data_IF_193078500093
#
_entry.id   IF_193078500093
#
_cell.length_a   1.000
_cell.length_b   1.000
_cell.length_c   1.000
_cell.angle_alpha   90.00
_cell.angle_beta   90.00
_cell.angle_gamma   90.00
#
_symmetry.space_group_name_H-M   'P 1'
#
loop_
_entity.id
_entity.type
_entity.pdbx_description
1 polymer ?
#
# COMPACT_ATOMS: atom_id res chain seq x y z
N UNK A 1 3.38 -7.06 -3.13
CA UNK A 1 3.18 -8.24 -2.01
C UNK A 1 3.04 -9.53 -3.16
N UNK A 2 2.98 -10.90 -2.57
CA UNK A 2 3.08 -11.94 -2.96
C UNK A 2 1.01 -12.28 -4.35
N UNK A 3 0.60 -11.47 -3.69
CA UNK A 3 -0.69 -11.78 -4.44
C UNK A 3 -1.48 -12.77 -3.44
N UNK A 4 -1.00 -13.52 -2.47
CA UNK A 4 -1.77 -14.67 -1.29
C UNK A 4 -3.41 -13.94 -1.33
N UNK A 5 -3.18 -12.49 -0.45
CA UNK A 5 -4.24 -12.15 -0.35
C UNK A 5 -5.67 -12.27 -1.05
N UNK A 6 -5.27 -11.89 -2.18
CA UNK A 6 -6.01 -11.65 -3.77
C UNK A 6 -6.30 -12.79 -3.83
N UNK A 7 -5.34 -13.98 -4.28
CA UNK A 7 -5.76 -15.17 -4.48
C UNK A 7 -6.68 -16.09 -3.57
N UNK A 8 -6.45 -15.62 -2.47
CA UNK A 8 -7.58 -16.28 -1.26
C UNK A 8 -8.88 -15.72 -1.35
N UNK A 9 -9.17 -14.23 -1.64
CA UNK A 9 -10.24 -13.88 -1.86
C UNK A 9 -10.98 -14.06 -3.11
N UNK A 10 -10.13 -14.37 -4.07
CA UNK A 10 -11.12 -14.70 -5.83
C UNK A 10 -11.24 -16.04 -5.25
N UNK A 11 -10.57 -16.99 -4.32
CA UNK A 11 -11.26 -18.28 -4.33
C UNK A 11 -12.40 -18.71 -3.24
N UNK A 12 -12.38 -17.68 -2.19
CA UNK A 12 -13.65 -17.78 -1.02
C UNK A 12 -14.61 -17.40 -1.49
N UNK A 13 -14.75 -16.03 -2.86
CA UNK A 13 -15.67 -15.32 -3.58
C UNK A 13 -15.93 -16.25 -4.66
N UNK A 14 -15.56 -17.48 -5.14
CA UNK A 14 -16.04 -18.31 -6.36
C UNK A 14 -17.25 -18.17 -6.48
N UNK A 15 -18.11 -18.88 -5.22
CA UNK A 15 -19.34 -19.34 -5.77
C UNK A 15 -20.27 -18.28 -5.72
N UNK A 16 -19.89 -17.29 -5.19
CA UNK A 16 -20.64 -15.87 -5.58
C UNK A 16 -20.84 -15.44 -6.61
N UNK A 17 -21.77 -15.95 -7.33
CA UNK A 17 -21.32 -15.32 -9.30
C UNK A 17 -21.87 -14.10 -9.57
N UNK A 18 -22.82 -13.26 -8.84
CA UNK A 18 -22.90 -11.89 -8.75
C UNK A 18 -21.97 -11.30 -8.85
N UNK A 19 -21.22 -11.15 -7.58
CA UNK A 19 -20.04 -10.78 -6.88
C UNK A 19 -18.83 -10.58 -7.81
N UNK A 20 -18.12 -12.26 -8.46
CA UNK A 20 -17.51 -12.29 -9.48
C UNK A 20 -17.66 -11.79 -10.49
N UNK A 21 -18.78 -11.70 -11.68
CA UNK A 21 -19.06 -11.16 -12.60
C UNK A 21 -19.00 -9.88 -12.28
N UNK A 22 -19.40 -8.85 -11.37
CA UNK A 22 -19.24 -7.53 -11.16
C UNK A 22 -17.44 -7.01 -11.16
N UNK A 23 -16.86 -8.00 -10.49
CA UNK A 23 -15.49 -7.39 -9.83
C UNK A 23 -14.18 -7.47 -10.76
N UNK A 24 -13.85 -6.45 -11.10
CA UNK A 24 -12.74 -5.98 -11.64
C UNK A 24 -11.32 -5.99 -10.98
N UNK A 25 -10.34 -6.34 -10.92
CA UNK A 25 -9.15 -6.42 -9.87
C UNK A 25 -8.24 -5.66 -10.25
N UNK A 26 -7.91 -4.56 -9.63
CA UNK A 26 -7.06 -4.25 -9.76
C UNK A 26 -5.69 -3.87 -8.85
N UNK A 27 -4.12 -4.41 -8.97
CA UNK A 27 -3.14 -4.56 -8.49
C UNK A 27 -2.26 -2.72 -8.69
N UNK A 28 -2.50 -2.38 -7.32
CA UNK A 28 -1.40 -1.10 -8.02
C UNK A 28 0.17 -1.69 -6.75
N UNK A 29 1.39 -1.71 -7.43
CA UNK A 29 2.49 -2.34 -7.09
C UNK A 29 3.45 -1.45 -8.46
N UNK A 30 4.73 -0.92 -8.01
CA UNK A 30 5.53 -0.72 -8.72
C UNK A 30 6.76 -1.65 -8.94
N UNK A 31 7.03 -2.59 -8.42
CA UNK A 31 7.74 -3.51 -8.35
C UNK A 31 7.43 -4.89 -9.45
N UNK A 32 8.52 -4.97 -10.55
CA UNK A 32 7.98 -5.81 -11.77
C UNK A 32 8.18 -7.09 -10.78
N UNK A 33 9.44 -8.06 -10.25
CA UNK A 33 9.44 -8.59 -9.49
C UNK A 33 7.74 -9.40 -8.88
N UNK A 34 7.02 -7.94 -7.80
CA UNK A 34 6.49 -8.54 -7.37
C UNK A 34 5.18 -9.02 -8.31
N UNK A 35 4.95 -7.76 -9.07
CA UNK A 35 4.03 -7.84 -10.29
C UNK A 35 3.82 -9.68 -10.99
N UNK A 36 5.14 -9.99 -11.52
CA UNK A 36 5.51 -11.12 -11.39
C UNK A 36 4.86 -12.33 -10.41
N UNK A 37 5.60 -12.53 -9.65
CA UNK A 37 4.71 -13.28 -8.40
C UNK A 37 3.16 -13.31 -8.24
N UNK A 38 2.57 -11.90 -8.19
CA UNK A 38 1.38 -11.99 -8.02
C UNK A 38 0.58 -12.67 -9.06
N UNK A 39 0.84 -12.40 -10.77
CA UNK A 39 0.36 -13.08 -12.11
C UNK A 39 0.19 -14.57 -11.56
N UNK A 40 1.87 -14.72 -11.30
CA UNK A 40 1.51 -16.71 -10.58
C UNK A 40 0.68 -16.97 -10.25
N UNK A 41 0.76 -16.48 -8.74
CA UNK A 41 -0.29 -16.48 -7.59
C UNK A 41 -2.07 -16.66 -8.01
N UNK A 42 -2.44 -15.51 -8.45
CA UNK A 42 -3.45 -15.25 -9.17
C UNK A 42 -3.83 -16.36 -10.59
N UNK A 43 -2.55 -16.91 -10.96
CA UNK A 43 -2.47 -18.05 -12.03
C UNK A 43 -2.73 -17.32 -13.56
N UNK A 44 -2.83 -15.96 -13.52
CA UNK A 44 -3.28 -15.28 -14.71
C UNK A 44 -2.78 -15.88 -16.04
N UNK A 45 -3.68 -15.99 -16.85
CA UNK A 45 -3.41 -16.36 -18.38
C UNK A 45 -2.99 -14.90 -18.99
N UNK A 46 -2.75 -14.53 -20.35
CA UNK A 46 -2.86 -13.60 -21.04
C UNK A 46 -4.15 -13.64 -21.54
N UNK A 47 -4.68 -12.10 -21.12
CA UNK A 47 -5.88 -11.83 -21.32
C UNK A 47 -6.29 -12.65 -23.12
N UNK A 48 -7.66 -13.28 -22.98
CA UNK A 48 -8.20 -13.92 -24.08
C UNK A 48 -8.11 -13.29 -25.46
N UNK A 49 -7.51 -12.83 -26.29
CA UNK A 49 -7.62 -12.81 -27.44
C UNK A 49 -8.99 -12.60 -27.73
N UNK A 50 -10.12 -12.18 -27.99
CA UNK A 50 -11.20 -12.40 -28.57
C UNK A 50 -11.21 -12.77 -29.89
N UNK A 51 -11.37 -14.41 -30.25
CA UNK A 51 -10.96 -15.10 -31.85
C UNK A 51 -11.91 -13.97 -32.39
N UNK A 52 -10.53 -13.70 -33.57
CA UNK A 52 -10.76 -12.76 -34.12
C UNK A 52 -9.85 -13.20 -35.30
N UNK A 53 -10.40 -14.39 -36.24
CA UNK A 53 -9.84 -15.43 -36.98
C UNK A 53 -10.35 -16.59 -37.07
N UNK A 54 -11.52 -17.01 -37.90
CA UNK A 54 -12.40 -18.02 -38.61
C UNK A 54 -13.50 -17.59 -38.67
N UNK A 55 -13.80 -16.66 -39.82
CA UNK A 55 -15.17 -16.37 -40.51
C UNK A 55 -15.31 -16.74 -41.93
N UNK A 56 -15.14 -17.89 -42.17
CA UNK A 56 -15.94 -18.89 -43.53
C UNK A 56 -16.33 -20.55 -42.99
N UNK A 57 -16.98 -20.60 -42.97
CA UNK A 57 -18.34 -21.41 -43.28
C UNK A 57 -19.08 -22.17 -42.22
N UNK A 58 -20.92 -22.15 -42.65
CA UNK A 58 -21.94 -22.89 -42.39
C UNK A 58 -22.32 -22.68 -40.97
N UNK A 59 -24.13 -22.31 -40.86
CA UNK A 59 -24.76 -22.42 -40.56
C UNK A 59 -24.97 -23.09 -39.19
N UNK A 60 -25.21 -22.81 -38.04
CA UNK A 60 -26.43 -23.35 -37.05
C UNK A 60 -26.75 -22.31 -36.03
N UNK A 61 -27.82 -22.61 -35.44
CA UNK A 61 -28.25 -22.02 -34.29
C UNK A 61 -28.10 -22.13 -33.11
N UNK A 62 -27.89 -20.84 -32.28
CA UNK A 62 -27.29 -20.65 -30.56
C UNK A 62 -27.44 -19.49 -30.13
N UNK A 63 -28.21 -19.46 -28.58
CA UNK A 63 -28.42 -18.05 -28.39
C UNK A 63 -26.94 -17.39 -27.72
N UNK A 64 -26.73 -16.29 -28.75
CA UNK A 64 -25.97 -15.37 -27.71
C UNK A 64 -26.59 -15.15 -26.31
N UNK A 65 -25.51 -14.80 -25.13
CA UNK A 65 -25.93 -14.01 -24.20
C UNK A 65 -25.86 -12.84 -24.35
N UNK A 66 -27.08 -11.94 -23.73
CA UNK A 66 -26.92 -10.45 -24.15
C UNK A 66 -26.30 -10.23 -23.30
N UNK A 67 -25.40 -8.55 -23.50
CA UNK A 67 -25.20 -7.67 -22.88
C UNK A 67 -26.57 -6.54 -22.55
N UNK A 68 -27.00 -6.72 -21.26
CA UNK A 68 -28.26 -6.05 -21.12
C UNK A 68 -27.56 -4.49 -20.98
N UNK A 69 -28.35 -3.48 -21.77
CA UNK A 69 -27.62 -2.12 -22.03
C UNK A 69 -27.94 -1.29 -20.67
N UNK A 70 -26.64 -0.77 -20.12
CA UNK A 70 -27.43 0.83 -19.00
C UNK A 70 -27.52 1.25 -20.36
N UNK A 71 -28.77 2.14 -20.28
CA UNK A 71 -29.52 3.27 -20.81
C UNK A 71 -28.70 4.65 -21.06
N UNK A 72 -29.09 5.01 -22.09
CA UNK A 72 -28.71 6.55 -22.22
C UNK A 72 -29.04 7.31 -21.33
N UNK A 73 -27.85 7.95 -20.61
CA UNK A 73 -27.87 9.20 -19.99
C UNK A 73 -27.67 10.13 -20.91
N UNK A 74 -28.30 10.78 -21.03
CA UNK A 74 -28.29 12.05 -21.25
C UNK A 74 -27.55 13.30 -20.63
N UNK A 75 -26.06 13.03 -21.21
CA UNK A 75 -25.30 14.49 -20.47
C UNK A 75 -25.85 15.65 -21.16
N UNK A 76 -26.04 16.73 -20.41
CA UNK A 76 -26.61 18.15 -20.59
C UNK A 76 -24.65 18.57 -21.21
N UNK A 77 -24.40 19.14 -22.45
CA UNK A 77 -23.60 19.75 -22.99
C UNK A 77 -23.91 21.12 -22.24
N UNK A 78 -22.80 21.39 -21.23
CA UNK A 78 -22.49 22.86 -20.75
C UNK A 78 -21.75 23.82 -21.32
N UNK A 79 -22.52 25.15 -21.37
CA UNK A 79 -21.59 26.38 -22.75
C UNK A 79 -20.52 26.53 -21.51
N UNK A 80 -19.57 26.85 -21.93
CA UNK A 80 -18.52 27.19 -21.84
C UNK A 80 -17.65 27.63 -23.02
N UNK A 81 -17.93 28.20 -24.20
CA UNK A 81 -17.22 28.70 -25.29
C UNK A 81 -16.93 30.52 -24.92
N UNK A 82 -15.62 30.44 -24.36
CA UNK A 82 -14.87 31.60 -24.47
C UNK A 82 -15.26 32.31 -25.74
N UNK A 83 -15.52 33.34 -26.01
CA UNK A 83 -15.16 33.89 -27.66
C UNK A 83 -14.04 34.48 -27.52
N UNK A 84 -13.42 34.39 -28.92
CA UNK A 84 -12.41 35.15 -29.36
C UNK A 84 -12.16 34.42 -30.75
N UNK A 85 -12.57 34.88 -31.91
CA UNK A 85 -12.42 35.01 -32.80
C UNK A 85 -11.25 35.30 -33.58
N UNK A 86 -10.58 34.37 -35.05
CA UNK A 86 -10.52 34.68 -36.00
C UNK A 86 -10.27 33.50 -37.04
N UNK A 87 -10.36 33.33 -37.53
CA UNK A 87 -10.14 32.41 -39.14
C UNK A 87 -8.98 31.98 -39.19
N UNK A 88 -8.62 30.61 -39.82
CA UNK A 88 -8.18 30.41 -41.15
C UNK A 88 -7.12 29.15 -40.97
N UNK A 89 -7.28 27.75 -41.54
CA UNK A 89 -5.83 26.71 -41.81
C UNK A 89 -6.79 25.59 -40.96
N UNK A 90 -7.37 24.40 -41.80
CA UNK A 90 -7.14 22.94 -41.47
C UNK A 90 -5.86 22.48 -41.49
N UNK A 91 -4.75 22.22 -40.26
CA UNK A 91 -4.22 21.51 -40.39
C UNK A 91 -4.55 20.34 -40.32
N UNK A 92 -3.72 19.37 -41.54
CA UNK A 92 -4.20 17.86 -41.03
C UNK A 92 -3.00 17.69 -40.19
N UNK A 93 -3.33 18.05 -38.79
CA UNK A 93 -2.02 17.43 -37.56
C UNK A 93 -2.50 15.13 -37.76
N UNK A 94 -2.40 14.97 -38.29
CA UNK A 94 -2.05 13.26 -38.20
C UNK A 94 -1.63 12.98 -36.27
N UNK A 95 -2.14 13.16 -35.63
CA UNK A 95 -2.33 13.00 -34.48
C UNK A 95 -2.08 11.61 -34.26
N UNK A 96 -0.50 10.82 -33.97
CA UNK A 96 -0.36 9.46 -33.12
C UNK A 96 -1.09 9.38 -32.69
N UNK A 97 -1.46 8.07 -32.89
CA UNK A 97 -2.03 6.94 -32.26
C UNK A 97 -1.79 7.06 -30.55
N UNK A 98 -2.58 6.86 -29.30
CA UNK A 98 -1.73 6.17 -28.08
C UNK A 98 -1.35 5.53 -28.36
N UNK A 99 -1.12 4.36 -29.54
CA UNK A 99 -0.09 3.20 -29.41
C UNK A 99 1.68 3.40 -30.56
N UNK A 100 1.11 4.90 -30.98
CA UNK A 100 2.61 5.24 -31.52
C UNK A 100 2.96 5.83 -30.74
N UNK A 101 2.74 6.20 -29.20
CA UNK A 101 3.55 7.18 -28.12
C UNK A 101 4.12 6.03 -27.36
N UNK A 102 3.72 4.78 -27.21
CA UNK A 102 4.27 3.92 -26.42
C UNK A 102 3.46 3.94 -25.13
N UNK A 103 2.37 4.95 -25.25
CA UNK A 103 1.99 5.35 -23.74
C UNK A 103 1.23 3.46 -23.40
N UNK A 104 1.82 3.06 -22.66
CA UNK A 104 1.56 1.20 -21.93
C UNK A 104 0.33 0.62 -22.39
N UNK A 105 0.37 -0.43 -22.62
CA UNK A 105 -0.87 -1.13 -22.91
C UNK A 105 -0.35 -1.71 -21.49
N UNK A 106 -1.87 -1.23 -20.92
CA UNK A 106 -2.06 -1.94 -19.46
C UNK A 106 -1.84 -3.10 -19.34
N UNK A 107 -1.26 -3.14 -18.50
CA UNK A 107 -0.65 -4.91 -17.80
C UNK A 107 -1.86 -5.65 -17.13
N UNK A 108 -2.71 -6.40 -18.21
CA UNK A 108 -3.91 -7.10 -18.01
C UNK A 108 -3.73 -8.61 -18.04
N UNK A 109 -4.42 -9.39 -17.10
CA UNK A 109 -4.64 -10.70 -17.15
C UNK A 109 -5.84 -11.11 -16.73
N UNK A 110 -5.82 -12.25 -17.15
CA UNK A 110 -7.53 -12.92 -16.40
C UNK A 110 -6.80 -14.54 -15.55
N UNK A 111 -7.56 -13.75 -14.11
CA UNK A 111 -7.72 -14.91 -13.11
C UNK A 111 -7.73 -16.39 -13.49
N UNK A 112 -6.99 -17.27 -13.28
CA UNK A 112 -7.52 -18.57 -13.21
C UNK A 112 -8.35 -19.29 -12.11
N UNK A 113 -8.43 -18.46 -11.21
CA UNK A 113 -8.58 -18.99 -10.08
C UNK A 113 -10.80 -18.76 -9.92
N UNK A 114 -11.10 -17.75 -10.59
CA UNK A 114 -12.71 -17.74 -10.56
C UNK A 114 -13.12 -16.66 -12.24
N UNK A 115 -11.74 -16.88 -12.74
CA UNK A 115 -12.20 -15.64 -14.47
C UNK A 115 -11.95 -14.16 -14.33
N UNK A 116 -11.99 -13.53 -12.76
CA UNK A 116 -11.86 -12.33 -12.95
C UNK A 116 -11.11 -11.79 -13.65
N UNK A 117 -11.03 -9.85 -14.56
CA UNK A 117 -9.78 -9.63 -15.45
C UNK A 117 -8.75 -8.76 -13.66
N UNK A 118 -7.79 -8.77 -14.08
CA UNK A 118 -6.74 -8.27 -12.81
C UNK A 118 -6.03 -7.47 -14.05
N UNK A 119 -5.89 -5.85 -13.39
CA UNK A 119 -4.99 -5.03 -14.03
C UNK A 119 -3.87 -4.89 -13.38
N UNK A 120 -2.86 -4.49 -13.44
CA UNK A 120 -1.98 -3.87 -13.15
C UNK A 120 -1.26 -2.61 -13.50
N UNK A 121 -1.10 -1.64 -12.02
CA UNK A 121 -1.09 -0.49 -11.98
C UNK A 121 0.27 -0.14 -11.28
N UNK A 122 0.66 1.30 -11.77
CA UNK A 122 2.19 1.69 -10.94
C UNK A 122 1.35 3.08 -10.22
N UNK A 123 0.12 3.42 -10.40
CA UNK A 123 -0.42 4.31 -9.10
C UNK A 123 -1.30 4.01 -9.18
N UNK A 124 -2.66 4.74 -7.65
CA UNK A 124 -3.74 4.55 -7.46
C UNK A 124 -4.32 5.72 -8.91
N UNK A 125 -3.63 6.09 -9.35
CA UNK A 125 -4.31 7.86 -10.05
C UNK A 125 -5.08 7.03 -11.63
N UNK A 126 -3.72 5.95 -11.63
CA UNK A 126 -3.93 5.33 -12.90
C UNK A 126 -5.48 3.74 -12.77
N UNK A 127 -6.00 3.89 -11.90
CA UNK A 127 -7.12 2.85 -11.69
C UNK A 127 -8.06 3.13 -12.01
N UNK A 128 -8.72 2.73 -12.98
CA UNK A 128 -10.23 3.12 -13.72
C UNK A 128 -11.13 3.51 -12.70
N UNK A 129 -12.04 5.09 -13.12
CA UNK A 129 -13.11 5.46 -12.15
C UNK A 129 -13.94 4.47 -11.82
N UNK A 130 -15.03 4.82 -10.70
CA UNK A 130 -15.84 3.69 -10.05
C UNK A 130 -15.90 3.12 -8.48
N UNK A 131 -17.33 2.49 -8.49
CA UNK A 131 -17.41 2.27 -6.84
C UNK A 131 -16.40 1.38 -6.87
N UNK A 132 -15.26 1.29 -5.69
CA UNK A 132 -14.23 0.42 -5.45
C UNK A 132 -14.06 0.00 -4.03
N UNK A 133 -13.72 -1.11 -3.56
CA UNK A 133 -13.15 -1.70 -2.69
C UNK A 133 -11.47 -1.26 -2.26
N UNK A 134 -11.06 -1.00 -1.66
CA UNK A 134 -9.73 -0.80 -1.94
C UNK A 134 -8.86 -1.49 -0.38
N UNK A 135 -7.99 -2.60 -0.35
CA UNK A 135 -7.53 -3.23 0.32
C UNK A 135 -6.10 -2.86 0.36
N UNK A 136 -5.61 -2.39 1.55
CA UNK A 136 -4.10 -1.82 2.19
C UNK A 136 -3.59 -3.03 3.01
N UNK A 137 -3.15 -3.98 2.88
CA UNK A 137 -2.59 -4.62 3.97
C UNK A 137 -0.94 -4.77 4.01
N UNK A 138 -0.73 -4.57 5.01
CA UNK A 138 1.24 -4.28 5.38
C UNK A 138 1.58 -3.26 4.65
N UNK A 139 1.10 -2.16 4.20
CA UNK A 139 1.40 -0.94 3.28
C UNK A 139 1.82 0.15 3.41
N UNK A 140 1.02 0.83 4.90
CA UNK A 140 1.49 1.93 5.05
C UNK A 140 3.00 1.83 6.29
N UNK A 141 3.09 0.30 6.78
CA UNK A 141 4.13 0.64 7.19
C UNK A 141 5.72 0.51 6.16
N UNK A 142 5.63 0.59 5.42
CA UNK A 142 6.52 0.31 4.82
C UNK A 142 7.13 2.03 3.66
N UNK A 143 5.95 2.94 3.86
CA UNK A 143 6.01 4.10 3.35
C UNK A 143 6.93 5.28 4.12
N UNK A 144 8.07 5.90 3.57
CA UNK A 144 9.65 6.40 4.51
C UNK A 144 8.26 7.82 5.08
N UNK A 145 9.49 7.83 6.52
CA UNK A 145 8.95 8.63 7.28
C UNK A 145 9.63 9.57 7.84
N UNK A 146 9.59 11.14 8.31
CA UNK A 146 10.22 11.96 9.12
C UNK A 146 10.27 11.92 10.64
N UNK A 147 11.14 11.88 10.75
CA UNK A 147 11.56 11.31 12.21
C UNK A 147 12.07 12.89 12.99
N UNK A 148 11.36 13.94 13.88
CA UNK A 148 11.21 14.90 14.72
C UNK A 148 11.59 14.60 16.14
N UNK A 149 12.82 15.18 16.74
CA UNK A 149 13.11 15.72 18.30
C UNK A 149 12.74 16.80 18.67
N UNK A 150 12.34 17.01 20.15
CA UNK A 150 12.33 18.12 20.02
C UNK A 150 13.08 18.26 21.41
N UNK A 151 14.23 19.15 21.22
CA UNK A 151 15.25 20.04 22.09
C UNK A 151 15.18 21.32 22.56
N UNK A 152 16.21 21.72 23.37
CA UNK A 152 15.88 23.02 23.95
C UNK A 152 15.93 24.11 22.66
N UNK A 153 16.37 23.87 21.54
CA UNK A 153 16.37 24.71 20.35
C UNK A 153 15.08 24.56 19.97
N UNK A 154 14.07 23.62 20.46
CA UNK A 154 12.32 23.12 19.84
C UNK A 154 12.99 22.05 18.54
N UNK A 155 11.29 22.00 18.28
CA UNK A 155 11.62 20.79 17.16
C UNK A 155 12.84 20.62 16.22
N UNK A 156 13.83 19.49 16.15
CA UNK A 156 14.99 19.05 15.55
C UNK A 156 14.40 17.89 14.28
N UNK A 157 14.73 17.46 13.02
CA UNK A 157 14.78 16.62 12.40
C UNK A 157 15.48 15.72 12.46
N UNK A 158 15.69 14.64 12.72
CA UNK A 158 16.66 13.52 12.67
C UNK A 158 16.95 13.08 11.10
N UNK A 159 18.05 13.45 10.60
CA UNK A 159 18.85 13.18 9.67
C UNK A 159 19.80 12.17 9.27
N UNK A 160 20.15 11.62 8.34
CA UNK A 160 21.03 10.58 7.69
C UNK A 160 22.53 11.51 7.54
N UNK A 161 23.10 11.80 8.21
CA UNK A 161 24.79 12.40 7.79
C UNK A 161 25.79 11.17 7.37
N UNK A 162 27.27 11.49 6.58
CA UNK A 162 28.22 10.76 6.58
C UNK A 162 29.03 10.51 8.17
N UNK A 163 29.25 9.47 8.57
CA UNK A 163 30.14 10.01 9.85
C UNK A 163 31.43 10.34 9.24
N UNK A 164 31.64 10.97 10.53
CA UNK A 164 32.84 12.06 10.45
C UNK A 164 34.27 10.69 10.29
N UNK A 165 34.33 9.75 10.83
CA UNK A 165 35.49 9.08 10.21
C UNK A 165 35.51 8.59 9.03
N UNK A 166 34.38 8.95 7.86
CA UNK A 166 34.87 8.53 6.61
C UNK A 166 34.96 9.90 5.79
N UNK A 167 34.15 10.54 6.09
CA UNK A 167 34.13 12.47 5.91
C UNK A 167 35.96 12.89 5.62
N UNK A 168 36.74 12.24 7.17
CA UNK A 168 38.00 13.12 7.62
C UNK A 168 38.89 11.92 6.24
N UNK A 169 38.21 11.13 5.59
CA UNK A 169 39.13 10.11 4.81
C UNK A 169 39.92 8.95 5.18
N UNK A 170 39.73 8.89 6.63
CA UNK A 170 40.33 7.37 7.57
C UNK A 170 39.82 6.11 6.77
N UNK A 171 39.01 6.23 6.50
CA UNK A 171 38.32 4.97 6.07
C UNK A 171 38.64 4.42 5.13
N UNK A 172 39.88 4.69 4.06
CA UNK A 172 40.22 3.81 3.15
C UNK A 172 42.01 3.91 3.20
N UNK A 173 42.82 3.39 4.20
CA UNK A 173 44.20 2.88 3.93
C UNK A 173 44.39 1.43 4.82
N UNK A 174 43.83 0.57 4.20
CA UNK A 174 44.61 -1.16 4.33
C UNK A 174 45.75 -1.47 3.95
N UNK A 175 46.59 -0.75 4.36
CA UNK A 175 47.79 -1.19 4.26
C UNK A 175 48.18 -2.80 4.52
N UNK A 176 48.29 -3.50 3.51
CA UNK A 176 48.61 -4.72 3.71
C UNK A 176 50.07 -5.48 4.62
N UNK A 177 49.23 -5.70 5.60
CA UNK A 177 49.64 -5.96 7.20
C UNK A 177 49.69 -6.41 8.41
N UNK A 178 49.35 -8.24 8.17
CA UNK A 178 49.32 -8.73 9.36
C UNK A 178 48.21 -9.47 10.19
N UNK A 179 47.33 -10.47 9.60
CA UNK A 179 46.32 -11.63 10.09
C UNK A 179 46.87 -11.75 11.65
N UNK A 180 47.10 -11.30 13.08
CA UNK A 180 46.34 -11.39 14.21
C UNK A 180 45.93 -10.42 15.21
N UNK A 181 44.80 -10.32 15.01
CA UNK A 181 44.17 -10.03 16.34
C UNK A 181 42.94 -9.93 16.60
N UNK A 182 42.07 -10.91 17.36
CA UNK A 182 40.79 -11.02 17.36
C UNK A 182 40.10 -10.18 18.59
N UNK A 183 39.09 -9.15 18.06
CA UNK A 183 38.03 -8.61 18.67
C UNK A 183 37.89 -6.79 19.04
N UNK A 184 36.92 -6.97 18.04
CA UNK A 184 36.22 -5.74 17.98
C UNK A 184 35.59 -5.14 16.51
N UNK A 185 34.03 -5.98 16.35
CA UNK A 185 33.59 -5.34 14.67
C UNK A 185 33.66 -4.09 14.89
N UNK A 186 34.56 -3.43 14.36
CA UNK A 186 34.40 -1.89 14.11
C UNK A 186 34.03 -1.58 12.39
N UNK A 187 33.33 -2.18 12.22
CA UNK A 187 32.96 -1.96 10.73
C UNK A 187 32.29 -0.52 10.40
N UNK A 188 33.34 0.69 9.73
CA UNK A 188 33.09 1.90 10.39
C UNK A 188 31.89 1.97 9.57
N UNK A 189 30.61 2.76 10.52
CA UNK A 189 29.71 2.92 9.74
C UNK A 189 29.68 3.97 9.66
N UNK A 190 29.29 3.72 7.88
CA UNK A 190 29.35 4.72 6.68
C UNK A 190 28.64 6.61 7.45
N UNK A 191 27.00 5.82 7.81
CA UNK A 191 26.25 6.83 8.18
C UNK A 191 26.10 6.86 9.36
N UNK A 192 25.63 8.27 10.26
CA UNK A 192 24.96 8.01 12.00
C UNK A 192 24.15 9.17 11.70
N UNK A 193 23.40 8.82 12.67
CA UNK A 193 21.92 10.03 12.92
C UNK A 193 22.06 11.21 13.52
N UNK A 194 21.68 12.51 13.01
CA UNK A 194 21.93 13.79 13.29
C UNK A 194 20.48 14.25 13.14
N UNK A 195 20.73 15.25 14.39
CA UNK A 195 19.54 16.53 14.29
C UNK A 195 20.13 17.76 13.46
N UNK A 196 19.17 18.42 13.27
CA UNK A 196 19.32 19.46 12.30
C UNK A 196 19.58 20.21 13.13
N UNK A 197 20.31 21.76 12.65
CA UNK A 197 20.24 22.76 13.51
C UNK A 197 19.22 23.46 14.22
N UNK A 198 17.75 23.09 13.30
CA UNK A 198 16.88 23.42 14.19
C UNK A 198 15.35 23.64 13.21
N UNK A 199 14.45 24.06 13.37
CA UNK A 199 13.23 23.56 12.34
C UNK A 199 13.46 23.46 11.26
N UNK A 200 13.29 22.21 10.17
CA UNK A 200 13.72 22.21 9.07
C UNK A 200 12.65 23.29 8.15
N UNK A 201 12.37 23.25 6.65
CA UNK A 201 10.93 23.44 6.22
C UNK A 201 10.41 22.48 6.09
N UNK A 202 10.69 21.18 6.03
CA UNK A 202 9.59 20.22 6.59
C UNK A 202 8.79 19.67 7.52
N UNK A 203 9.95 20.18 8.78
CA UNK A 203 9.39 20.44 9.99
C UNK A 203 8.25 21.67 10.19
N UNK A 204 8.65 22.59 9.92
CA UNK A 204 7.83 23.77 9.82
C UNK A 204 6.46 23.28 9.43
N UNK A 205 6.19 22.55 8.03
CA UNK A 205 4.81 22.19 7.42
C UNK A 205 4.48 21.06 8.01
N UNK A 206 4.83 20.13 8.51
CA UNK A 206 4.45 18.81 8.60
C UNK A 206 4.17 19.02 10.44
N UNK A 207 5.30 19.30 11.29
CA UNK A 207 4.89 19.35 12.97
C UNK A 207 3.96 19.74 13.43
N UNK A 208 3.34 21.20 12.94
CA UNK A 208 2.19 22.16 13.54
C UNK A 208 0.76 21.32 13.30
N UNK A 209 0.83 20.60 11.74
CA UNK A 209 -0.18 20.54 11.60
C UNK A 209 -0.35 18.60 12.16
N UNK A 210 0.43 18.26 12.26
CA UNK A 210 0.17 16.95 12.97
C UNK A 210 -0.36 17.03 14.57
N UNK A 211 0.34 18.54 15.16
CA UNK A 211 -0.27 18.82 16.45
C UNK A 211 -1.52 19.55 16.41
N UNK A 212 -2.14 19.69 15.25
CA UNK A 212 -3.44 20.17 15.24
C UNK A 212 -4.23 19.36 16.29
N UNK A 213 -4.93 20.16 17.19
CA UNK A 213 -6.32 19.42 17.80
C UNK A 213 -5.56 18.27 18.58
N UNK A 214 -4.08 18.09 19.03
CA UNK A 214 -3.46 17.23 20.06
C UNK A 214 -3.83 18.10 21.79
N UNK A 215 -3.57 17.64 23.04
CA UNK A 215 -4.21 18.13 24.13
C UNK A 215 -2.74 19.01 24.51
N UNK A 216 -3.29 19.91 24.92
CA UNK A 216 -1.66 20.74 25.17
C UNK A 216 -0.73 20.24 25.90
N UNK A 217 -1.10 19.30 27.46
CA UNK A 217 -0.32 18.34 28.17
C UNK A 217 0.33 17.64 27.16
N UNK A 218 -0.31 16.96 26.35
CA UNK A 218 0.17 15.41 25.61
C UNK A 218 1.45 16.45 24.85
N UNK A 219 0.90 17.15 23.91
CA UNK A 219 1.81 18.01 23.44
C UNK A 219 3.16 18.88 23.86
N UNK A 220 2.92 19.01 24.82
CA UNK A 220 4.06 19.24 25.84
C UNK A 220 5.03 18.55 26.61
N UNK A 221 4.48 16.96 27.11
CA UNK A 221 5.15 15.77 26.87
C UNK A 221 5.88 15.74 25.49
N UNK A 222 5.73 15.89 24.72
CA UNK A 222 6.10 14.98 23.21
C UNK A 222 7.54 15.28 23.55
N UNK A 223 8.51 14.15 22.98
CA UNK A 223 9.53 14.47 22.62
C UNK A 223 9.97 13.79 21.63
N UNK A 224 9.46 13.33 20.46
CA UNK A 224 9.48 12.44 19.79
C UNK A 224 8.69 12.71 18.81
N UNK A 225 8.56 12.06 17.37
CA UNK A 225 7.50 12.62 16.65
C UNK A 225 8.00 12.08 15.34
N UNK A 226 7.48 10.80 15.06
CA UNK A 226 7.48 10.31 13.54
C UNK A 226 5.81 10.56 12.49
N UNK A 227 6.86 11.25 10.93
CA UNK A 227 5.10 11.51 10.34
C UNK A 227 5.33 10.87 9.26
N UNK A 228 4.62 10.01 8.46
CA UNK A 228 4.46 9.89 7.11
C UNK A 228 3.78 10.50 5.99
N UNK A 229 4.16 11.35 5.34
CA UNK A 229 3.55 12.59 4.26
C UNK A 229 3.05 11.52 3.59
N UNK A 230 3.65 10.43 2.92
CA UNK A 230 3.20 9.83 1.60
C UNK A 230 2.15 9.13 2.53
N UNK A 231 2.11 8.23 3.12
CA UNK A 231 0.63 7.51 3.76
C UNK A 231 -0.36 7.85 3.95
N UNK A 232 -0.24 9.93 4.55
CA UNK A 232 -1.13 10.57 4.23
C UNK A 232 -1.94 11.11 2.96
N UNK A 233 -0.93 11.08 2.42
CA UNK A 233 -1.43 11.54 0.80
C UNK A 233 -1.98 10.58 0.17
N UNK A 234 -1.52 9.27 0.28
CA UNK A 234 -2.47 7.99 -0.08
C UNK A 234 -3.98 8.24 0.35
N UNK A 235 -3.71 7.97 1.70
CA UNK A 235 -4.92 8.06 2.38
C UNK A 235 -6.47 9.28 2.06
N UNK A 236 -5.54 9.87 1.72
CA UNK A 236 -6.24 11.27 0.98
C UNK A 236 -6.77 10.89 -0.27
N UNK A 237 -6.00 10.67 -1.25
CA UNK A 237 -6.41 10.23 -2.64
C UNK A 237 -7.22 8.90 -2.95
N UNK A 238 -7.12 7.78 -1.73
CA UNK A 238 -8.22 6.94 -1.13
C UNK A 238 -9.76 7.43 -0.76
N UNK A 239 -9.81 8.37 -0.03
CA UNK A 239 -11.11 9.38 0.44
C UNK A 239 -11.74 10.21 -0.55
N UNK A 240 -10.71 10.83 -1.67
CA UNK A 240 -11.61 11.29 -2.32
C UNK A 240 -12.38 10.66 -3.68
N UNK A 241 -11.72 9.49 -3.65
CA UNK A 241 -12.05 8.35 -4.72
C UNK A 241 -13.34 7.84 -4.32
N UNK A 242 -13.38 7.51 -2.74
CA UNK A 242 -14.64 6.91 -2.53
C UNK A 242 -15.89 8.39 -1.38
N UNK A 243 -15.29 9.68 -2.17
CA UNK A 243 -16.32 10.39 -1.81
C UNK A 243 -17.08 10.84 -3.33
N UNK A 244 -15.94 10.54 -4.50
CA UNK A 244 -16.42 10.66 -5.64
C UNK A 244 -16.97 9.61 -6.60
N UNK A 245 -16.67 8.40 -6.00
CA UNK A 245 -17.28 6.98 -6.70
C UNK A 245 -17.78 6.02 -5.95
N UNK A 246 -18.39 6.22 -4.70
CA UNK A 246 -18.31 5.55 -3.87
C UNK A 246 -17.62 4.01 -3.53
N UNK A 247 -17.90 2.99 -2.76
CA UNK A 247 -17.18 2.33 -2.44
C UNK A 247 -16.82 2.14 -0.37
N UNK A 248 -15.36 1.32 -0.02
CA UNK A 248 -15.29 1.32 0.91
C UNK A 248 -13.65 0.97 0.85
N UNK A 249 -12.62 1.21 1.65
CA UNK A 249 -11.42 1.04 2.59
C UNK A 249 -11.21 0.27 3.37
N UNK A 250 -9.92 -0.83 3.28
CA UNK A 250 -9.55 -1.21 4.52
C UNK A 250 -8.23 -1.33 4.76
N UNK A 251 -7.65 -0.81 5.66
CA UNK A 251 -6.07 -0.59 6.07
C UNK A 251 -5.80 -1.77 7.10
N UNK A 252 -4.63 -2.53 6.78
CA UNK A 252 -4.68 -3.69 7.67
C UNK A 252 -3.04 -3.21 8.17
N UNK A 253 -2.42 -2.77 9.09
CA UNK A 253 -0.74 -2.26 9.27
C UNK A 253 -0.40 -2.72 10.76
N UNK A 254 0.65 -2.53 11.44
CA UNK A 254 0.93 -2.36 12.49
C UNK A 254 1.29 -0.53 13.04
N UNK A 255 0.27 -0.80 14.50
CA UNK A 255 0.26 0.55 14.86
C UNK A 255 -0.28 1.07 15.48
N UNK A 256 -0.64 2.66 15.79
CA UNK A 256 -1.61 3.29 17.10
C UNK A 256 -2.31 4.26 16.71
N UNK A 257 -2.72 5.13 17.71
CA UNK A 257 -3.39 6.08 17.51
C UNK A 257 -2.36 7.41 18.09
N UNK A 258 -1.43 7.78 17.48
CA UNK A 258 -0.53 8.64 17.60
C UNK A 258 -0.94 9.74 18.44
N UNK A 259 -0.01 10.66 18.68
CA UNK A 259 1.47 11.18 17.95
C UNK A 259 2.44 9.62 18.10
N UNK A 260 2.79 9.59 17.18
CA UNK A 260 3.87 8.02 17.11
C UNK A 260 5.23 8.89 17.66
N UNK A 261 6.16 7.94 18.45
CA UNK A 261 7.88 8.45 18.29
C UNK A 261 8.98 7.06 18.16
N UNK A 262 9.68 7.36 17.10
CA UNK A 262 11.07 6.04 17.30
C UNK A 262 10.45 4.63 17.10
N UNK A 263 9.38 4.83 15.92
CA UNK A 263 8.69 2.98 15.76
C UNK A 263 9.66 2.69 14.38
N UNK A 264 10.62 3.75 13.67
CA UNK A 264 11.72 2.79 12.77
C UNK A 264 12.34 1.83 13.24
N UNK A 265 11.98 1.02 12.64
CA UNK A 265 13.04 -0.65 13.06
C UNK A 265 13.38 -1.15 11.45
N UNK A 266 14.52 -1.76 11.85
CA UNK A 266 15.29 -2.79 10.98
C UNK A 266 14.93 -3.93 10.77
N UNK A 267 14.63 -5.06 9.74
CA UNK A 267 14.89 -6.34 10.09
C UNK A 267 15.35 -7.03 9.04
N UNK A 268 16.45 -7.90 9.46
CA UNK A 268 16.98 -8.84 8.11
C UNK A 268 17.32 -10.06 8.82
N UNK A 269 17.06 -11.05 8.46
CA UNK A 269 17.02 -12.62 8.40
C UNK A 269 16.14 -13.00 10.18
N UNK A 270 15.07 -12.48 10.10
CA UNK A 270 13.88 -12.26 11.29
C UNK A 270 14.69 -11.78 12.48
N UNK A 271 16.11 -11.17 12.90
CA UNK A 271 16.31 -10.46 13.81
C UNK A 271 16.31 -8.46 13.05
N UNK A 272 15.90 -8.26 14.42
CA UNK A 272 16.02 -6.31 14.50
C UNK A 272 17.77 -6.06 14.17
N UNK A 273 17.95 -5.30 13.26
CA UNK A 273 19.75 -4.63 13.09
C UNK A 273 19.38 -3.53 13.03
N UNK A 274 20.49 -2.72 13.81
CA UNK A 274 20.55 -1.28 12.94
C UNK A 274 20.51 -0.75 12.05
N UNK A 275 19.28 0.70 11.31
CA UNK A 275 18.59 0.98 10.20
C UNK A 275 20.22 1.09 9.05
N UNK A 276 21.05 1.78 10.08
CA UNK A 276 22.29 2.10 9.55
C UNK A 276 23.21 1.26 8.89
N UNK A 277 23.12 0.26 9.14
CA UNK A 277 24.02 -1.17 8.92
C UNK A 277 23.71 -1.24 7.50
N UNK A 278 24.52 -1.84 6.75
CA UNK A 278 23.99 -2.00 5.76
C UNK A 278 23.03 -1.93 4.48
N UNK A 279 23.15 -0.09 4.12
CA UNK A 279 21.44 0.31 3.99
C UNK A 279 20.55 -0.56 2.74
N UNK A 280 20.08 -0.87 2.33
CA UNK A 280 19.13 -1.60 1.39
C UNK A 280 19.52 -3.31 1.45
N UNK A 281 19.96 -4.04 3.09
CA UNK A 281 20.06 -5.19 3.29
C UNK A 281 18.79 -5.62 4.07
N UNK A 282 18.73 -4.73 5.29
CA UNK A 282 17.32 -5.05 5.57
C UNK A 282 16.08 -4.82 5.35
N UNK A 283 14.97 -5.20 5.70
CA UNK A 283 13.70 -4.29 5.37
C UNK A 283 13.17 -3.33 6.52
N UNK A 284 12.70 -2.26 6.62
CA UNK A 284 12.66 -1.43 6.98
C UNK A 284 10.98 -1.13 7.12
N UNK A 285 10.66 -1.23 8.61
CA UNK A 285 9.70 -0.53 8.75
C UNK A 285 9.03 0.25 9.70
N UNK A 286 7.57 1.43 9.52
CA UNK A 286 7.50 1.99 11.11
C UNK A 286 6.39 2.15 11.34
N UNK A 287 5.83 2.39 12.41
CA UNK A 287 4.04 1.66 12.78
C UNK A 287 3.31 3.01 12.09
N UNK A 288 1.80 2.83 11.54
CA UNK A 288 1.39 3.66 11.43
C UNK A 288 0.17 4.49 11.81
N UNK A 289 0.43 5.72 12.11
CA UNK A 289 -0.57 6.56 12.85
C UNK A 289 -1.57 6.88 12.60
N UNK A 290 -2.58 5.62 12.55
CA UNK A 290 -4.11 5.91 12.63
C UNK A 290 -4.69 6.63 12.67
N UNK A 291 -4.54 7.41 14.03
CA UNK A 291 -4.95 8.70 14.35
C UNK A 291 -4.83 9.79 13.31
N UNK A 292 -3.97 9.96 13.01
CA UNK A 292 -3.49 10.95 11.75
C UNK A 292 -4.07 10.55 10.71
N UNK A 293 -4.39 9.69 10.11
CA UNK A 293 -5.03 8.89 8.90
C UNK A 293 -6.64 8.90 9.45
N UNK A 294 -7.31 8.78 10.52
CA UNK A 294 -8.85 9.43 10.58
C UNK A 294 -8.95 10.87 10.70
N UNK A 295 -7.88 11.57 11.23
CA UNK A 295 -8.01 12.94 10.76
C UNK A 295 -8.04 13.86 9.43
N UNK A 296 -7.38 12.87 8.75
CA UNK A 296 -7.98 13.23 7.29
C UNK A 296 -8.79 13.06 6.79
N UNK A 297 -9.74 12.32 7.42
CA UNK A 297 -10.69 12.22 7.12
C UNK A 297 -12.08 13.05 7.69
N UNK A 298 -11.68 13.27 9.13
CA UNK A 298 -12.75 13.89 9.73
C UNK A 298 -12.57 15.77 9.80
N UNK A 299 -11.67 15.78 9.38
CA UNK A 299 -11.28 17.30 8.80
C UNK A 299 -11.89 17.45 7.14
N UNK A 300 -12.23 16.63 6.35
CA UNK A 300 -12.86 17.04 5.30
C UNK A 300 -14.69 16.74 5.24
N UNK A 301 -15.20 18.44 5.18
CA UNK A 301 -16.21 18.84 5.38
C UNK A 301 -17.25 18.24 4.46
N UNK A 302 -18.12 17.65 4.74
CA UNK A 302 -19.22 16.89 3.61
C UNK A 302 -18.63 16.16 2.75
N UNK A 303 -18.06 15.12 3.08
CA UNK A 303 -17.55 14.05 2.09
C UNK A 303 -18.46 12.90 2.01
N UNK A 304 -19.23 13.10 2.48
CA UNK A 304 -20.35 11.45 2.85
C UNK A 304 -19.33 10.30 3.06
N UNK A 305 -17.63 10.28 3.23
CA UNK A 305 -16.97 9.24 3.53
C UNK A 305 -17.02 9.31 5.65
N UNK A 306 -17.08 8.25 5.72
CA UNK A 306 -17.03 8.03 7.26
C UNK A 306 -16.01 7.05 7.61
N UNK A 307 -15.05 7.15 8.35
CA UNK A 307 -14.05 6.57 9.25
C UNK A 307 -14.15 5.94 10.52
N UNK A 308 -14.14 4.18 10.36
CA UNK A 308 -14.25 3.92 11.76
C UNK A 308 -13.09 2.77 12.08
N UNK A 309 -13.09 2.89 13.28
CA UNK A 309 -11.61 2.15 13.71
C UNK A 309 -11.12 2.85 14.07
N UNK A 310 -9.23 2.46 14.87
CA UNK A 310 -9.11 0.98 14.47
C UNK A 310 -9.23 0.62 15.44
N UNK A 311 -9.82 -0.76 15.41
CA UNK A 311 -10.10 -2.05 16.15
C UNK A 311 -8.72 -2.79 15.94
N UNK A 312 -8.43 -3.90 16.80
CA UNK A 312 -7.58 -4.75 16.65
C UNK A 312 -7.37 -6.05 15.40
N UNK A 313 -6.32 -6.69 14.75
CA UNK A 313 -6.67 -7.18 13.99
C UNK A 313 -7.92 -8.23 15.13
N UNK A 314 -7.44 -9.06 15.89
CA UNK A 314 -8.12 -9.42 16.45
C UNK A 314 -9.57 -9.57 16.45
N UNK A 315 -9.94 -8.50 17.16
CA UNK A 315 -11.19 -8.31 17.46
C UNK A 315 -12.03 -8.03 15.84
N UNK A 316 -11.32 -7.55 14.55
CA UNK A 316 -11.87 -7.61 13.11
C UNK A 316 -11.90 -9.04 13.06
N UNK A 317 -10.97 -10.08 13.26
CA UNK A 317 -11.02 -11.41 12.36
C UNK A 317 -11.91 -12.25 13.16
N UNK A 318 -12.61 -11.94 14.50
CA UNK A 318 -13.61 -12.21 15.47
C UNK A 318 -15.25 -11.87 15.03
N UNK A 319 -15.13 -10.24 14.75
CA UNK A 319 -16.15 -9.56 14.02
C UNK A 319 -16.66 -10.39 12.76
N UNK A 320 -15.81 -10.90 11.93
CA UNK A 320 -16.06 -11.50 10.33
C UNK A 320 -15.99 -12.93 10.18
N UNK A 321 -16.45 -13.55 11.87
CA UNK A 321 -16.66 -15.14 12.43
C UNK A 321 -15.58 -15.96 11.75
N UNK A 322 -14.27 -15.64 12.15
CA UNK A 322 -13.12 -16.47 12.24
C UNK A 322 -13.18 -17.78 12.95
N UNK A 323 -14.02 -17.83 14.32
CA UNK A 323 -14.32 -18.83 14.84
C UNK A 323 -15.02 -20.17 14.30
N UNK A 324 -16.47 -19.32 13.75
CA UNK A 324 -17.24 -20.51 12.92
C UNK A 324 -16.38 -20.81 11.73
N UNK A 325 -15.87 -20.18 11.20
CA UNK A 325 -14.55 -20.85 9.64
C UNK A 325 -13.94 -21.47 10.07
N UNK A 326 -13.33 -21.34 11.57
CA UNK A 326 -11.93 -22.55 12.14
C UNK A 326 -12.45 -23.66 12.19
N UNK A 327 -13.77 -23.94 13.22
CA UNK A 327 -14.33 -24.83 13.51
C UNK A 327 -14.79 -25.55 11.75
N UNK A 328 -15.35 -25.29 10.91
CA UNK A 328 -15.84 -25.76 9.70
C UNK A 328 -14.66 -26.44 9.05
N UNK A 329 -13.91 -25.47 8.98
CA UNK A 329 -12.36 -25.94 8.18
C UNK A 329 -11.29 -27.53 9.12
N UNK A 330 -11.32 -27.50 10.14
CA UNK A 330 -11.03 -28.41 11.21
C UNK A 330 -11.86 -29.55 10.74
N UNK A 331 -13.28 -30.15 10.57
CA UNK A 331 -14.23 -30.86 9.91
C UNK A 331 -13.54 -31.41 8.56
N UNK A 332 -12.95 -30.48 7.64
CA UNK A 332 -12.39 -30.90 6.44
C UNK A 332 -10.91 -31.57 6.65
N UNK A 333 -10.37 -31.18 7.90
CA UNK A 333 -8.77 -31.83 7.72
C UNK A 333 -8.76 -33.33 7.88
N UNK A 334 -7.91 -33.77 6.87
CA UNK A 334 -7.62 -35.18 6.62
C UNK A 334 -6.88 -35.88 8.05
N UNK A 335 -5.96 -34.78 8.22
CA UNK A 335 -4.98 -35.66 9.35
C UNK A 335 -4.80 -34.43 10.79
N UNK A 336 -4.68 -35.00 11.60
CA UNK A 336 -4.35 -34.12 12.84
C UNK A 336 -3.08 -32.85 13.02
N UNK A 337 -2.35 -33.39 11.94
CA UNK A 337 -1.25 -32.48 11.89
C UNK A 337 -1.62 -31.04 10.88
N UNK A 338 -2.85 -31.37 10.34
CA UNK A 338 -2.84 -30.39 9.42
C UNK A 338 -4.23 -29.51 10.53
N UNK A 339 -4.80 -30.45 11.29
CA UNK A 339 -5.79 -29.34 12.13
C UNK A 339 -4.63 -28.65 13.44
N UNK A 340 -3.64 -28.88 13.85
CA UNK A 340 -2.75 -28.46 14.20
C UNK A 340 -1.91 -27.16 13.72
N UNK A 341 -1.80 -27.37 12.17
CA UNK A 341 -1.10 -26.37 11.20
C UNK A 341 -2.27 -25.08 11.75
N UNK A 342 -3.78 -25.39 11.22
CA UNK A 342 -5.03 -24.66 11.37
C UNK A 342 -4.86 -23.61 12.44
N UNK A 343 -4.90 -24.04 13.55
CA UNK A 343 -5.19 -23.89 14.72
C UNK A 343 -4.31 -23.05 15.30
N UNK A 344 -3.19 -23.26 14.86
CA UNK A 344 -1.99 -22.57 15.13
C UNK A 344 -1.59 -21.30 14.57
N UNK A 345 -1.95 -21.53 12.91
CA UNK A 345 -2.49 -20.31 11.70
C UNK A 345 -3.39 -19.22 12.55
N UNK A 346 -4.63 -19.63 12.52
CA UNK A 346 -5.62 -19.10 13.19
C UNK A 346 -5.11 -18.04 14.28
N UNK A 347 -4.61 -19.06 15.40
CA UNK A 347 -3.73 -18.40 16.83
C UNK A 347 -2.94 -17.18 16.54
N UNK A 348 -1.98 -17.59 16.29
CA UNK A 348 -0.94 -16.47 15.48
C UNK A 348 -1.97 -15.02 14.86
N UNK A 349 -3.00 -15.10 14.04
CA UNK A 349 -3.52 -14.28 13.81
C UNK A 349 -4.64 -13.45 14.58
N UNK A 350 -4.86 -14.12 15.58
CA UNK A 350 -5.48 -13.66 16.48
C UNK A 350 -5.21 -13.58 18.29
N UNK A 351 -4.00 -14.02 18.60
CA UNK A 351 -3.12 -14.13 19.74
C UNK A 351 -2.99 -12.77 19.82
N UNK A 352 -3.32 -12.04 21.22
CA UNK A 352 -2.42 -10.77 21.35
C UNK A 352 -1.25 -11.23 22.72
N UNK A 353 -0.46 -11.99 22.53
CA UNK A 353 0.68 -11.99 23.51
C UNK A 353 1.72 -12.02 22.43
N UNK A 354 3.03 -11.10 22.95
CA UNK A 354 4.12 -10.89 23.84
C UNK A 354 5.19 -12.21 23.54
N UNK A 355 5.78 -12.19 21.99
CA UNK A 355 7.14 -13.07 21.84
C UNK A 355 7.03 -13.40 20.62
N UNK A 356 6.29 -12.93 19.35
CA UNK A 356 6.28 -13.82 18.59
C UNK A 356 6.03 -12.06 17.09
N UNK A 357 6.84 -11.07 17.05
CA UNK A 357 6.58 -9.99 16.43
C UNK A 357 5.92 -8.76 17.22
N UNK A 358 6.26 -7.92 17.53
CA UNK A 358 6.48 -6.99 18.85
C UNK A 358 4.98 -6.51 18.43
N UNK A 359 4.68 -5.75 20.04
CA UNK A 359 3.16 -5.38 20.40
C UNK A 359 2.89 -4.32 19.23
N UNK A 360 1.76 -4.18 18.43
CA UNK A 360 0.95 -3.23 17.87
C UNK A 360 -0.07 -3.41 16.55
N UNK A 361 -0.06 -4.76 16.91
CA UNK A 361 -1.84 -5.36 15.77
C UNK A 361 -2.82 -5.17 16.22
#
# INVERSE_FOLDING_TARGET
GRGTLMADLLRGTKNLREFTDAVAVHMVDVSPANRKAQREALKCGPARETDAENGDNELSRGKNPRRRGLGEVRVPSNPMTIRGGSDGEEASSGGSTREELGLDTVDVGVSGINGAVVEWHETMDAVPPGPTIVIAHEFFDAMPVHQFTRTERGWCERLVAISGDVAKGRGGSSSIGDESSRDGDESSRAFEMVLSPGLTPAGALMVPRRLEGVDASRRDGLRQLEISPRSLAIWERIAARLEEHGGAAIAIDYGEEGPLGDTLQAIRDHEFVDVLTDPGRADLSAYVDFGAMRRVIETRKNSGVECYGPVTQRDLLFGLGIGQWLEKMVEKCATEKEVDKLIAGCERLVSGEQGALGEGG
#
